data_IF_158487021237
#
_entry.id   IF_158487021237
#
_cell.length_a   1.000
_cell.length_b   1.000
_cell.length_c   1.000
_cell.angle_alpha   90.00
_cell.angle_beta   90.00
_cell.angle_gamma   90.00
#
_symmetry.space_group_name_H-M   'P 1'
#
loop_
_entity.id
_entity.type
_entity.pdbx_description
1 polymer ?
#
# COMPACT_ATOMS: atom_id res chain seq x y z
N UNK A 1 -29.71 7.13 -27.44
CA UNK A 1 -27.98 7.57 -28.37
C UNK A 1 -26.89 7.48 -26.79
N UNK A 2 -26.28 9.05 -26.39
CA UNK A 2 -26.01 8.71 -24.92
C UNK A 2 -26.28 8.70 -23.68
N UNK A 3 -27.41 8.98 -23.44
CA UNK A 3 -28.72 9.05 -22.99
C UNK A 3 -29.04 7.18 -22.02
N UNK A 4 -28.70 6.49 -23.05
CA UNK A 4 -29.38 5.24 -22.85
C UNK A 4 -27.75 4.39 -22.29
N UNK A 5 -26.40 4.86 -22.82
CA UNK A 5 -25.17 4.68 -21.86
C UNK A 5 -25.00 4.70 -20.31
N UNK A 6 -25.61 5.66 -20.57
CA UNK A 6 -25.79 6.44 -19.16
C UNK A 6 -26.42 5.28 -18.44
N UNK A 7 -27.63 5.35 -18.69
CA UNK A 7 -28.69 4.65 -18.34
C UNK A 7 -27.99 3.08 -17.44
N UNK A 8 -27.72 2.66 -18.93
CA UNK A 8 -26.96 0.95 -18.48
C UNK A 8 -25.67 1.32 -17.88
N UNK A 9 -25.08 2.49 -17.61
CA UNK A 9 -24.04 2.32 -16.90
C UNK A 9 -24.41 2.53 -15.40
N UNK A 10 -25.30 3.28 -14.81
CA UNK A 10 -26.25 3.14 -12.97
C UNK A 10 -26.54 2.08 -12.86
N UNK A 11 -27.52 1.37 -13.95
CA UNK A 11 -27.98 -0.14 -13.63
C UNK A 11 -27.37 -1.18 -13.06
N UNK A 12 -26.17 -0.75 -14.30
CA UNK A 12 -24.64 -1.86 -13.56
C UNK A 12 -24.10 -1.84 -12.01
N UNK A 13 -24.13 -0.08 -12.00
CA UNK A 13 -23.34 0.03 -10.32
C UNK A 13 -24.32 -0.35 -9.61
N UNK A 14 -26.13 -0.23 -9.95
CA UNK A 14 -26.89 -0.67 -9.10
C UNK A 14 -26.99 -2.06 -8.87
N UNK A 15 -26.28 -2.54 -9.39
CA UNK A 15 -26.69 -4.38 -9.57
C UNK A 15 -25.00 -4.61 -8.77
N UNK A 16 -24.09 -3.28 -8.86
CA UNK A 16 -22.59 -4.01 -8.34
C UNK A 16 -23.44 -4.01 -6.54
N UNK A 17 -23.66 -2.61 -6.08
CA UNK A 17 -24.23 -2.23 -4.41
C UNK A 17 -25.20 -2.92 -4.37
N UNK A 18 -26.12 -3.63 -4.94
CA UNK A 18 -26.58 -5.06 -4.92
C UNK A 18 -26.15 -6.28 -4.12
N UNK A 19 -24.70 -6.31 -5.08
CA UNK A 19 -23.85 -7.42 -4.81
C UNK A 19 -24.61 -9.02 -6.19
N UNK A 20 -25.03 -8.47 -6.70
CA UNK A 20 -25.71 -9.81 -8.24
C UNK A 20 -24.40 -9.62 -9.05
N UNK A 21 -23.98 -8.89 -9.19
CA UNK A 21 -22.71 -9.16 -9.80
C UNK A 21 -21.42 -8.64 -9.49
N UNK A 22 -19.99 -9.33 -10.16
CA UNK A 22 -18.82 -8.91 -9.49
C UNK A 22 -18.57 -7.62 -9.60
N UNK A 23 -17.81 -7.28 -8.73
CA UNK A 23 -17.60 -5.72 -8.52
C UNK A 23 -16.68 -5.38 -9.57
N UNK A 24 -15.99 -4.25 -9.91
CA UNK A 24 -15.51 -3.76 -10.68
C UNK A 24 -14.14 -4.00 -10.91
N UNK A 25 -13.45 -3.61 -9.67
CA UNK A 25 -12.18 -4.41 -9.79
C UNK A 25 -11.71 -5.78 -9.98
N UNK A 26 -12.78 -7.00 -9.38
CA UNK A 26 -12.58 -8.32 -9.63
C UNK A 26 -12.65 -8.71 -10.97
N UNK A 27 -13.51 -8.17 -11.72
CA UNK A 27 -13.79 -7.82 -13.26
C UNK A 27 -12.75 -7.54 -14.02
N UNK A 28 -11.99 -5.88 -13.70
CA UNK A 28 -10.67 -6.04 -14.20
C UNK A 28 -9.58 -7.28 -14.39
N UNK A 29 -9.65 -7.34 -13.02
CA UNK A 29 -8.66 -8.65 -12.98
C UNK A 29 -8.67 -9.88 -13.35
N UNK A 30 -9.85 -9.70 -13.73
CA UNK A 30 -10.24 -11.36 -14.31
C UNK A 30 -10.26 -12.29 -13.33
N UNK A 31 -10.66 -12.22 -12.14
CA UNK A 31 -10.76 -13.33 -10.88
C UNK A 31 -12.21 -13.14 -9.80
N UNK A 32 -12.05 -14.67 -9.07
CA UNK A 32 -13.62 -14.79 -8.66
C UNK A 32 -13.47 -13.84 -7.75
N UNK A 33 -15.29 -12.96 -8.16
CA UNK A 33 -15.62 -12.02 -7.02
C UNK A 33 -16.72 -12.53 -6.02
N UNK A 34 -16.90 -13.38 -4.47
CA UNK A 34 -17.78 -13.62 -4.30
C UNK A 34 -19.01 -12.50 -3.75
N UNK A 35 -19.00 -11.44 -4.28
CA UNK A 35 -20.08 -10.46 -4.54
C UNK A 35 -20.87 -9.82 -3.15
N UNK A 36 -20.22 -10.24 -2.01
CA UNK A 36 -20.29 -9.06 -0.58
C UNK A 36 -19.45 -7.83 -1.25
N UNK A 37 -20.39 -7.21 -0.49
CA UNK A 37 -19.81 -5.36 -0.42
C UNK A 37 -19.33 -5.16 0.95
N UNK A 38 -18.15 -4.80 0.86
CA UNK A 38 -16.91 -5.01 0.06
C UNK A 38 -16.66 -6.48 -0.29
N UNK A 39 -16.15 -7.12 -1.40
CA UNK A 39 -16.31 -8.61 -1.79
C UNK A 39 -14.31 -8.65 -0.84
N UNK A 40 -14.59 -9.92 -0.47
CA UNK A 40 -13.53 -10.81 0.27
C UNK A 40 -12.06 -10.63 -0.48
N UNK A 41 -12.19 -10.92 -1.72
CA UNK A 41 -11.17 -10.58 -2.42
C UNK A 41 -10.83 -9.28 -2.30
N UNK A 42 -11.75 -8.37 -2.50
CA UNK A 42 -10.72 -6.97 -2.52
C UNK A 42 -10.54 -6.47 -0.59
N UNK A 43 -11.10 -7.02 0.36
CA UNK A 43 -10.49 -6.90 1.54
C UNK A 43 -9.25 -7.62 1.34
N UNK A 44 -8.98 -8.73 0.92
CA UNK A 44 -7.46 -9.40 1.30
C UNK A 44 -6.74 -8.73 0.85
N UNK A 45 -7.17 -7.97 -0.73
CA UNK A 45 -5.77 -7.41 -1.58
C UNK A 45 -5.74 -5.87 -0.93
N UNK A 46 -6.27 -5.42 0.34
CA UNK A 46 -6.34 -4.15 0.36
C UNK A 46 -7.25 -3.09 -0.24
N UNK A 47 -8.31 -3.44 -1.33
CA UNK A 47 -8.59 -2.53 -2.30
C UNK A 47 -10.09 -2.33 -1.32
N UNK A 48 -10.45 -2.85 -0.33
CA UNK A 48 -12.12 -2.63 -0.28
C UNK A 48 -12.66 -1.03 -0.45
N UNK A 49 -11.84 -0.09 -0.04
CA UNK A 49 -12.14 1.37 -0.33
C UNK A 49 -12.95 1.52 -2.15
N UNK A 50 -12.42 0.66 -2.71
CA UNK A 50 -12.72 0.63 -4.08
C UNK A 50 -13.90 -0.33 -4.44
N UNK A 51 -14.51 -0.92 -3.79
CA UNK A 51 -15.18 -2.28 -3.87
C UNK A 51 -16.63 -0.77 -3.41
N UNK A 52 -17.46 -1.36 -4.55
CA UNK A 52 -17.68 -2.32 -5.47
C UNK A 52 -18.11 -1.87 -7.19
N UNK A 53 -17.60 -0.66 -6.84
CA UNK A 53 -18.04 -0.01 -8.69
C UNK A 53 -16.69 0.71 -9.04
N UNK A 54 -15.46 0.92 -8.13
CA UNK A 54 -14.29 1.19 -8.31
C UNK A 54 -13.69 0.35 -8.89
N UNK A 55 -12.17 0.68 -10.20
CA UNK A 55 -11.41 -0.31 -10.06
C UNK A 55 -10.18 0.64 -10.47
N UNK A 56 -8.96 -0.03 -10.23
CA UNK A 56 -7.60 0.45 -10.66
C UNK A 56 -7.28 1.18 -11.69
N UNK A 57 -6.91 1.89 -12.21
CA UNK A 57 -6.04 1.50 -13.93
C UNK A 57 -5.67 1.30 -14.26
N UNK A 58 -5.69 0.29 -15.64
CA UNK A 58 -4.59 -0.37 -15.68
C UNK A 58 -3.16 0.56 -16.49
N UNK A 59 -2.08 0.17 -15.87
CA UNK A 59 -1.20 0.61 -16.08
C UNK A 59 0.11 1.03 -15.30
N UNK A 60 -0.82 1.14 -13.69
CA UNK A 60 -0.05 0.77 -11.95
C UNK A 60 0.30 -0.40 -11.79
N UNK A 61 1.13 -1.19 -12.28
CA UNK A 61 1.53 -2.68 -12.44
C UNK A 61 2.54 -2.63 -10.97
N UNK A 62 2.19 -1.77 -9.88
CA UNK A 62 3.10 -1.93 -8.50
C UNK A 62 1.88 -1.43 -7.48
N UNK A 63 0.67 -0.63 -7.60
CA UNK A 63 0.07 0.34 -6.85
C UNK A 63 -0.19 -0.34 -5.58
N UNK A 64 -0.36 -1.91 -5.75
CA UNK A 64 -1.39 -2.39 -4.33
C UNK A 64 -0.63 -2.37 -3.41
N UNK A 65 1.50 -2.24 -3.55
CA UNK A 65 1.93 -2.28 -2.80
C UNK A 65 1.92 -0.57 -1.75
N UNK A 66 1.55 0.37 -2.35
CA UNK A 66 1.65 1.32 -1.73
C UNK A 66 0.60 1.50 -0.15
N UNK A 67 -0.47 1.34 -0.14
CA UNK A 67 -1.42 0.88 0.97
C UNK A 67 -1.14 -0.12 1.60
N UNK A 68 -0.58 -1.18 1.75
CA UNK A 68 -0.21 -2.31 2.18
C UNK A 68 1.53 -1.52 3.16
N UNK A 69 2.24 -1.54 2.31
CA UNK A 69 3.27 -0.70 2.90
C UNK A 69 3.04 0.37 4.06
N UNK A 70 2.18 1.16 3.77
CA UNK A 70 2.11 2.29 4.26
C UNK A 70 2.90 2.24 6.55
N UNK A 71 2.17 1.23 7.00
CA UNK A 71 3.06 1.04 8.32
C UNK A 71 4.07 0.65 7.94
N UNK A 72 5.19 -0.12 7.33
CA UNK A 72 6.21 -0.40 6.87
C UNK A 72 7.05 0.78 6.91
N UNK A 73 6.18 1.28 6.07
CA UNK A 73 7.16 2.55 5.78
C UNK A 73 7.60 3.59 6.85
N UNK A 74 5.94 3.74 7.77
CA UNK A 74 6.57 4.03 9.62
C UNK A 74 7.03 3.47 10.26
N UNK A 75 6.80 2.48 10.50
CA UNK A 75 8.17 1.43 10.95
C UNK A 75 9.59 1.81 10.55
N UNK A 76 9.63 1.86 8.94
CA UNK A 76 11.24 2.01 8.04
C UNK A 76 11.54 3.26 8.89
N UNK A 77 10.60 4.30 9.08
CA UNK A 77 11.15 5.62 9.21
C UNK A 77 11.30 5.74 10.81
N UNK A 78 10.56 5.24 11.42
CA UNK A 78 10.68 5.21 13.19
C UNK A 78 12.62 4.30 13.66
N UNK A 79 12.36 3.22 12.95
CA UNK A 79 14.09 2.12 13.09
C UNK A 79 15.30 3.07 12.63
N UNK A 80 15.37 3.98 11.16
CA UNK A 80 15.95 4.51 10.31
C UNK A 80 16.13 5.97 11.61
N UNK A 81 15.23 6.24 12.29
CA UNK A 81 15.68 7.89 12.80
C UNK A 81 15.97 6.91 14.21
N UNK A 82 15.60 6.29 14.72
CA UNK A 82 15.79 5.46 16.32
C UNK A 82 18.44 4.97 15.80
N UNK A 83 18.26 4.27 14.52
CA UNK A 83 19.60 3.87 14.16
C UNK A 83 20.56 5.28 13.97
N UNK A 84 19.84 6.69 13.17
CA UNK A 84 20.86 7.72 13.34
C UNK A 84 20.97 8.32 14.90
N UNK A 85 19.97 7.91 15.86
CA UNK A 85 20.26 8.64 17.32
C UNK A 85 21.28 7.34 18.17
N UNK A 86 21.24 6.23 18.00
CA UNK A 86 22.13 5.15 17.94
C UNK A 86 23.54 5.43 17.83
N UNK A 87 23.67 5.73 16.15
CA UNK A 87 25.02 6.28 15.97
C UNK A 87 25.41 7.37 16.16
N UNK A 88 24.88 8.54 15.86
CA UNK A 88 25.28 9.55 16.53
C UNK A 88 25.73 9.74 18.30
N UNK A 89 24.92 9.16 19.15
CA UNK A 89 25.21 8.50 20.43
C UNK A 89 26.86 7.97 20.44
N UNK A 90 27.15 6.96 19.24
CA UNK A 90 28.10 6.49 19.68
C UNK A 90 29.29 6.67 19.05
N UNK A 91 28.60 7.74 18.25
CA UNK A 91 30.32 8.63 17.86
C UNK A 91 30.84 9.39 19.15
N UNK A 92 29.75 10.13 19.91
CA UNK A 92 29.81 10.98 20.75
C UNK A 92 30.77 10.29 21.83
N UNK A 93 30.28 9.24 22.22
CA UNK A 93 30.62 8.06 23.47
C UNK A 93 32.22 7.75 22.84
N UNK A 94 32.43 7.50 21.56
CA UNK A 94 33.59 7.30 21.13
C UNK A 94 34.60 8.09 20.97
N UNK A 95 34.38 9.13 20.31
CA UNK A 95 34.76 10.39 20.81
C UNK A 95 36.25 10.84 21.91
N UNK A 96 34.59 10.49 22.94
CA UNK A 96 34.99 11.06 24.74
C UNK A 96 36.48 9.91 24.96
N UNK A 97 36.06 8.46 24.49
CA UNK A 97 37.08 7.91 24.92
C UNK A 97 38.74 7.54 24.50
N UNK A 98 38.82 8.66 23.80
CA UNK A 98 40.13 8.85 23.34
C UNK A 98 40.44 8.32 22.08
N UNK A 99 39.67 7.54 21.11
CA UNK A 99 40.22 6.09 20.10
C UNK A 99 40.50 7.47 18.68
N UNK A 100 41.22 7.23 18.03
CA UNK A 100 41.38 7.88 16.82
C UNK A 100 40.96 7.36 15.69
N UNK A 101 39.91 7.57 15.55
CA UNK A 101 38.73 7.31 14.10
C UNK A 101 37.66 7.10 14.41
N UNK A 102 36.47 6.91 13.16
CA UNK A 102 35.20 6.64 13.39
C UNK A 102 35.12 4.95 14.01
N UNK A 103 33.96 5.17 14.60
CA UNK A 103 33.45 4.25 15.36
C UNK A 103 33.39 2.84 14.34
N UNK A 104 33.91 1.95 14.78
CA UNK A 104 34.04 0.62 13.33
C UNK A 104 32.78 -0.09 13.37
N UNK A 105 31.53 0.53 13.78
CA UNK A 105 30.35 -0.08 13.45
C UNK A 105 29.73 1.51 12.69
N UNK A 106 30.36 2.67 11.88
CA UNK A 106 29.60 3.78 11.85
C UNK A 106 29.96 4.00 10.19
N UNK A 107 31.10 2.81 9.21
CA UNK A 107 31.71 2.85 8.52
C UNK A 107 30.95 3.04 7.23
N UNK A 108 31.05 3.65 6.11
CA UNK A 108 29.92 3.60 5.21
C UNK A 108 29.64 2.29 4.75
N UNK A 109 30.37 1.77 4.26
CA UNK A 109 30.35 0.18 3.90
C UNK A 109 29.12 -0.33 4.31
N UNK A 110 28.68 -0.49 5.50
CA UNK A 110 27.72 -0.88 6.28
C UNK A 110 26.08 -0.28 5.96
N UNK A 111 26.13 0.63 5.39
CA UNK A 111 24.93 1.25 4.69
C UNK A 111 24.32 0.88 3.74
#
# INVERSE_FOLDING_TARGET
>A
DASDIDIANRELEDKRNRGEVSCAECRRLKIKCDKSVPCQSCQRRGCASLCPNGALATGQGTRFVLAATEHLHRRIGKLSNRIRQLEDALCDLHSQHGDSGPHPLLVPDLL
#
